data_IF_595667638618
#
_entry.id   IF_595667638618
#
_cell.length_a   1.000
_cell.length_b   1.000
_cell.length_c   1.000
_cell.angle_alpha   90.00
_cell.angle_beta   90.00
_cell.angle_gamma   90.00
#
_symmetry.space_group_name_H-M   'P 1'
#
loop_
_entity.id
_entity.type
_entity.pdbx_description
1 polymer ?
#
# COMPACT_ATOMS: atom_id res chain seq x y z
N UNK A 1 6.01 -4.58 6.89
CA UNK A 1 6.17 -4.28 5.37
C UNK A 1 7.32 -4.97 5.19
N UNK A 2 7.35 -5.33 3.31
CA UNK A 2 8.36 -6.12 2.89
C UNK A 2 9.48 -5.43 2.97
N UNK A 3 10.00 -5.44 4.01
CA UNK A 3 11.82 -5.31 4.39
C UNK A 3 12.80 -5.89 4.66
N UNK A 4 12.96 -6.89 3.88
CA UNK A 4 14.50 -7.91 4.26
C UNK A 4 14.78 -8.44 3.58
N UNK A 5 15.89 -8.62 2.44
CA UNK A 5 16.99 -9.41 1.69
C UNK A 5 16.26 -10.09 0.73
N UNK A 6 15.23 -9.60 -0.03
CA UNK A 6 14.26 -10.23 -1.06
C UNK A 6 13.25 -9.83 -2.08
N UNK A 7 12.70 -10.23 -2.90
CA UNK A 7 11.40 -9.65 -3.72
C UNK A 7 10.33 -10.76 -2.87
N UNK A 8 9.14 -9.99 -3.08
CA UNK A 8 7.70 -10.19 -2.80
C UNK A 8 6.97 -11.86 -3.02
N UNK A 9 6.56 -12.48 -2.44
CA UNK A 9 6.62 -14.15 -2.77
C UNK A 9 5.22 -13.72 -4.11
N UNK A 10 5.64 -14.55 -5.09
CA UNK A 10 4.45 -14.83 -6.06
C UNK A 10 3.07 -15.16 -5.53
N UNK A 11 1.67 -14.61 -6.09
CA UNK A 11 0.90 -14.84 -5.60
C UNK A 11 0.29 -14.52 -4.25
N UNK A 12 1.00 -13.19 -3.54
CA UNK A 12 1.24 -12.97 -2.26
C UNK A 12 -0.56 -12.02 -2.05
N UNK A 13 -1.45 -12.32 -0.79
CA UNK A 13 -2.21 -11.55 -1.01
C UNK A 13 -2.08 -11.05 0.96
N UNK A 14 -1.80 -10.00 1.12
CA UNK A 14 -1.68 -9.31 2.01
C UNK A 14 -2.29 -8.34 2.76
N UNK A 15 -2.35 -8.20 4.40
CA UNK A 15 -3.65 -6.80 4.07
C UNK A 15 -3.16 -6.11 5.49
N UNK A 16 -3.16 -4.90 5.70
CA UNK A 16 -3.04 -4.23 6.86
C UNK A 16 -3.85 -3.32 7.13
N UNK A 17 -4.19 -2.76 8.06
CA UNK A 17 -4.52 -1.86 9.02
C UNK A 17 -3.62 -0.87 9.61
N UNK A 18 -3.70 0.73 9.45
CA UNK A 18 -3.68 1.55 10.19
C UNK A 18 -4.20 2.48 10.89
N UNK A 19 -3.86 2.20 12.42
CA UNK A 19 -4.78 3.22 12.75
C UNK A 19 -4.44 4.52 13.88
N UNK A 20 -4.99 5.46 14.20
CA UNK A 20 -4.55 6.74 14.70
C UNK A 20 -5.44 7.00 15.84
N UNK A 21 -5.07 8.18 16.72
CA UNK A 21 -6.09 9.01 17.94
C UNK A 21 -7.56 9.38 16.75
N UNK A 22 -8.33 9.24 16.85
CA UNK A 22 -9.69 9.99 16.67
C UNK A 22 -9.54 11.41 16.25
N UNK A 23 -10.10 12.19 15.95
CA UNK A 23 -9.91 13.51 15.37
C UNK A 23 -8.00 13.80 14.58
N UNK A 24 -7.38 12.52 14.31
CA UNK A 24 -6.38 12.64 13.44
C UNK A 24 -6.35 11.89 12.06
N UNK A 25 -5.64 11.88 11.35
CA UNK A 25 -5.63 11.65 9.75
C UNK A 25 -3.97 10.51 10.05
N UNK A 26 -4.47 9.39 9.36
CA UNK A 26 -3.00 8.72 9.07
C UNK A 26 -2.39 8.88 7.66
N UNK A 27 -1.13 10.04 7.53
CA UNK A 27 -0.39 10.30 6.87
C UNK A 27 0.74 8.74 6.40
N UNK A 28 0.56 8.56 4.94
CA UNK A 28 1.21 7.05 4.93
C UNK A 28 2.02 7.79 3.51
N UNK A 29 3.40 7.49 3.91
CA UNK A 29 5.13 7.94 2.73
C UNK A 29 5.49 6.49 2.68
N UNK A 30 5.07 6.53 1.43
CA UNK A 30 6.37 5.70 0.87
C UNK A 30 7.76 6.06 0.37
N UNK A 31 8.88 5.43 0.51
CA UNK A 31 10.54 5.68 0.50
C UNK A 31 10.48 4.59 -0.65
N UNK A 32 10.26 3.60 -0.74
CA UNK A 32 10.41 3.10 -2.22
C UNK A 32 9.47 1.96 -2.19
N UNK A 33 9.43 2.35 -3.44
CA UNK A 33 8.17 0.86 -4.65
C UNK A 33 9.17 0.35 -5.76
N UNK A 34 8.57 -0.59 -5.62
CA UNK A 34 9.03 -1.42 -6.85
C UNK A 34 8.29 -2.72 -7.13
N UNK A 35 7.40 -2.40 -7.62
CA UNK A 35 5.65 -3.58 -7.53
C UNK A 35 6.12 -3.38 -9.47
N UNK A 36 5.80 -4.66 -10.17
CA UNK A 36 5.34 -5.24 -10.85
C UNK A 36 4.38 -4.21 -11.78
N UNK A 37 4.73 -3.37 -13.00
CA UNK A 37 4.19 -2.56 -13.80
C UNK A 37 4.13 -3.37 -14.93
N UNK A 38 3.02 -4.16 -15.92
CA UNK A 38 2.57 -4.62 -17.09
C UNK A 38 0.99 -4.19 -18.11
N UNK A 39 1.73 -3.78 -18.82
CA UNK A 39 0.30 -3.04 -19.93
C UNK A 39 -0.64 -4.45 -19.83
N UNK A 40 -0.58 -5.52 -19.53
CA UNK A 40 -1.30 -6.64 -19.24
C UNK A 40 -2.38 -6.59 -17.72
N UNK A 41 -3.47 -6.92 -17.89
CA UNK A 41 -4.40 -7.03 -16.96
C UNK A 41 -4.06 -8.07 -15.51
N UNK A 42 -2.84 -8.66 -15.55
CA UNK A 42 -2.53 -9.41 -14.38
C UNK A 42 -1.22 -8.89 -13.94
N UNK A 43 -1.18 -7.12 -13.47
CA UNK A 43 0.12 -6.45 -13.20
C UNK A 43 -0.10 -6.82 -11.33
N UNK A 44 0.78 -6.84 -10.65
CA UNK A 44 1.14 -6.47 -9.57
C UNK A 44 0.81 -5.30 -8.66
N UNK A 45 -0.20 -5.04 -7.95
CA UNK A 45 -0.68 -3.58 -7.05
C UNK A 45 -0.68 -4.05 -5.75
N UNK A 46 -0.73 -2.62 -5.28
CA UNK A 46 -0.61 -2.17 -3.96
C UNK A 46 -2.38 -1.17 -3.78
N UNK A 47 -3.19 -1.62 -2.93
CA UNK A 47 -4.30 -0.74 -2.86
C UNK A 47 -4.31 -0.14 -1.55
N UNK A 48 -4.38 1.35 -1.92
CA UNK A 48 -4.73 1.77 -0.12
C UNK A 48 -6.37 2.60 0.04
N UNK A 49 -6.80 2.24 0.92
CA UNK A 49 -8.08 2.66 1.30
C UNK A 49 -8.02 3.41 2.33
N UNK A 50 -9.40 4.60 2.21
CA UNK A 50 -9.83 5.43 3.05
C UNK A 50 -10.90 4.70 3.94
N UNK A 51 -9.79 4.14 5.09
CA UNK A 51 -10.97 3.48 6.05
C UNK A 51 -10.20 2.28 6.70
N UNK A 52 -11.14 1.28 7.70
CA UNK A 52 -10.29 0.21 8.03
C UNK A 52 -10.54 -0.73 7.57
N UNK A 53 -11.15 -1.41 6.05
CA UNK A 53 -11.16 -2.29 4.96
C UNK A 53 -10.85 -2.35 4.15
N UNK A 54 -10.70 -3.28 3.42
CA UNK A 54 -10.91 -3.62 1.81
C UNK A 54 -12.03 -2.95 1.08
N UNK A 55 -13.40 -2.62 1.49
CA UNK A 55 -14.62 -1.93 1.16
C UNK A 55 -14.76 -0.47 1.44
N UNK A 56 -14.06 0.39 1.77
CA UNK A 56 -13.36 1.59 1.62
C UNK A 56 -13.02 2.30 0.60
N UNK A 57 -13.39 3.29 0.48
CA UNK A 57 -13.15 3.99 -1.19
C UNK A 57 -12.04 3.93 -0.78
N UNK A 58 -11.40 3.82 -2.39
CA UNK A 58 -9.97 3.74 -3.19
C UNK A 58 -9.54 5.38 -2.75
N UNK A 59 -7.99 5.19 -2.01
CA UNK A 59 -7.33 6.48 -2.18
C UNK A 59 -6.25 6.46 -3.47
N UNK A 60 -5.61 5.20 -3.54
CA UNK A 60 -4.69 4.76 -4.64
C UNK A 60 -4.69 3.74 -5.09
N UNK A 61 -4.22 3.06 -6.10
CA UNK A 61 -3.44 2.27 -6.68
C UNK A 61 -2.02 2.39 -7.22
N UNK A 62 -1.65 1.66 -6.68
CA UNK A 62 0.40 1.66 -6.47
C UNK A 62 0.99 0.59 -7.63
N UNK A 63 1.49 1.19 -8.23
CA UNK A 63 2.48 -0.43 -9.50
C UNK A 63 4.07 0.29 -9.64
N UNK A 64 4.36 -0.08 -10.42
CA UNK A 64 5.83 0.29 -10.58
C UNK A 64 6.98 0.95 -9.80
N UNK A 65 6.99 2.45 -9.47
CA UNK A 65 8.20 2.64 -8.66
C UNK A 65 7.60 3.91 -8.37
N UNK A 66 6.77 4.80 -8.13
CA UNK A 66 6.02 5.65 -7.88
C UNK A 66 6.39 5.86 -6.13
N UNK A 67 6.67 7.00 -5.64
CA UNK A 67 6.73 7.06 -4.25
C UNK A 67 6.09 8.14 -3.76
N UNK A 68 4.61 7.32 -3.68
CA UNK A 68 3.31 8.83 -3.25
C UNK A 68 3.56 8.92 -1.33
N UNK A 69 2.83 10.34 -1.07
CA UNK A 69 2.20 10.52 0.06
C UNK A 69 1.02 10.23 0.11
N UNK A 70 0.04 9.89 0.71
CA UNK A 70 -1.12 9.68 0.75
C UNK A 70 -1.86 9.76 2.49
N UNK A 71 -2.86 10.36 2.43
CA UNK A 71 -3.38 10.82 3.80
C UNK A 71 -4.89 10.71 3.59
N UNK A 72 -5.31 9.54 4.66
CA UNK A 72 -6.81 9.08 4.36
C UNK A 72 -7.48 10.80 5.29
N UNK A 73 -9.04 10.24 4.94
CA UNK A 73 -9.89 11.37 5.11
C UNK A 73 -10.16 11.61 6.82
N UNK A 74 -10.06 10.21 7.59
CA UNK A 74 -10.23 9.78 8.95
C UNK A 74 -9.06 9.22 9.74
N UNK A 75 -9.12 8.83 10.96
CA UNK A 75 -8.18 7.66 11.69
C UNK A 75 -7.86 6.82 11.11
N UNK A 76 -8.49 6.51 10.38
CA UNK A 76 -7.79 4.49 9.67
C UNK A 76 -7.39 4.61 7.93
N UNK A 77 -6.75 3.88 7.62
CA UNK A 77 -6.50 3.54 6.77
C UNK A 77 -6.01 1.73 6.35
N UNK A 78 -6.31 1.52 4.98
CA UNK A 78 -6.00 -0.20 5.22
C UNK A 78 -4.91 -0.27 3.37
N UNK A 79 -4.08 -1.08 3.56
CA UNK A 79 -3.27 -1.71 2.72
C UNK A 79 -3.91 -2.86 2.27
N UNK A 80 -4.02 -3.05 1.03
CA UNK A 80 -3.78 -4.60 0.12
C UNK A 80 -2.91 -4.73 -1.02
N UNK A 81 -2.14 -5.39 -0.98
CA UNK A 81 -1.35 -6.06 -1.67
C UNK A 81 -1.49 -7.32 -2.39
N UNK A 82 -1.09 -7.09 -3.83
CA UNK A 82 -1.83 -8.61 -4.65
C UNK A 82 -0.72 -8.46 -5.54
N UNK A 83 0.24 -10.14 -5.92
CA UNK A 83 0.99 -10.03 -6.39
C UNK A 83 0.38 -11.26 -7.74
N UNK A 84 1.05 -11.75 -8.79
CA UNK A 84 0.67 -12.72 -9.23
C UNK A 84 1.95 -13.52 -9.41
N UNK A 85 2.09 -14.70 -10.25
CA UNK A 85 2.98 -15.49 -9.79
C UNK A 85 4.15 -15.53 -10.96
N UNK A 86 4.26 -14.12 -11.72
CA UNK A 86 5.49 -14.50 -13.11
C UNK A 86 6.26 -13.61 -12.49
N UNK A 87 6.11 -12.26 -12.19
CA UNK A 87 7.61 -11.39 -11.95
C UNK A 87 7.58 -10.86 -10.63
N UNK A 88 8.55 -11.06 -9.60
CA UNK A 88 8.05 -10.70 -8.34
C UNK A 88 9.68 -9.63 -8.34
N UNK A 89 9.51 -8.29 -7.51
CA UNK A 89 10.49 -7.39 -7.30
C UNK A 89 10.11 -7.27 -5.64
N UNK A 90 11.17 -6.01 -5.38
CA UNK A 90 11.43 -5.85 -3.81
C UNK A 90 10.30 -5.47 -3.25
N UNK A 91 9.15 -5.12 -3.64
CA UNK A 91 8.35 -4.49 -3.24
C UNK A 91 7.92 -3.26 -2.40
N UNK A 92 7.26 -3.02 -1.60
CA UNK A 92 7.51 -1.45 -1.02
C UNK A 92 7.50 -1.42 0.48
N UNK A 93 8.02 -0.19 0.82
CA UNK A 93 8.08 0.20 2.10
C UNK A 93 7.74 1.81 2.61
N UNK A 94 6.65 1.69 3.23
CA UNK A 94 6.21 2.84 3.71
C UNK A 94 6.87 2.85 5.15
N UNK A 95 6.40 4.31 5.87
CA UNK A 95 5.66 4.82 7.23
C UNK A 95 4.75 5.44 7.33
N UNK A 96 4.02 5.32 8.30
CA UNK A 96 2.59 5.98 8.92
C UNK A 96 3.06 6.99 10.27
N UNK A 97 2.43 7.76 10.09
CA UNK A 97 2.41 9.36 11.07
C UNK A 97 0.78 9.78 11.06
N UNK A 98 0.71 10.01 12.23
CA UNK A 98 -0.17 10.92 12.76
C UNK A 98 -0.53 12.01 12.14
N UNK A 99 -1.15 12.97 10.94
CA UNK A 99 -1.15 14.20 10.84
C UNK A 99 -2.91 14.95 11.45
N UNK A 100 -2.82 16.24 11.51
CA UNK A 100 -4.17 16.51 12.00
C UNK A 100 -4.65 16.92 10.75
N UNK A 101 -5.88 16.99 11.11
CA UNK A 101 -7.24 17.40 10.55
C UNK A 101 -6.78 18.68 9.37
#
# INVERSE_FOLDING_TARGET
MYSSSGNYPPNAFCNWRMEVASGLRVKTTFSAVSIESSTTPYNDFLLVFDGPTCTSPILAKITGSITPTITSSDNNTSLMFISNGVTQLTGFTASFASSKL
#
